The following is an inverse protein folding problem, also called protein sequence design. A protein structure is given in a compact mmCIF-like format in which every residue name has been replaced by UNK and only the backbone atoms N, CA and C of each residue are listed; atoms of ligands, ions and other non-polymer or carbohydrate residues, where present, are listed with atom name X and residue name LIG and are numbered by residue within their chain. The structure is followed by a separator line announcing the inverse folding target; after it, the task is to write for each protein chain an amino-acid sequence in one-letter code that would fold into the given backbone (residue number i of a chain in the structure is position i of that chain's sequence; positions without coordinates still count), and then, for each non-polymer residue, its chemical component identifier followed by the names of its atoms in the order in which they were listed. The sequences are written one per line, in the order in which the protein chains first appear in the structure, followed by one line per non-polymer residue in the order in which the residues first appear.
data_IF_656751830667
#
_entry.id   IF_656751830667
#
_cell.length_a   1.000
_cell.length_b   1.000
_cell.length_c   1.000
_cell.angle_alpha   90.00
_cell.angle_beta   90.00
_cell.angle_gamma   90.00
#
_symmetry.space_group_name_H-M   'P 1'
#
loop_
_entity.id
_entity.type
_entity.pdbx_description
1 polymer ?
#
# COMPACT_ATOMS: atom_id res chain seq x y z
N UNK A 1 12.20 19.04 -11.04
CA UNK A 1 12.31 17.86 -10.90
C UNK A 1 10.83 17.54 -11.73
N UNK A 2 9.50 17.93 -11.09
CA UNK A 2 8.77 17.60 -12.12
C UNK A 2 8.18 17.75 -14.16
N UNK A 3 9.09 18.88 -13.97
CA UNK A 3 10.03 18.76 -15.18
C UNK A 3 10.18 17.96 -16.46
N UNK A 4 10.37 16.41 -15.64
CA UNK A 4 10.59 14.98 -16.43
C UNK A 4 9.68 14.49 -16.34
N UNK A 5 8.01 15.34 -15.54
CA UNK A 5 7.03 14.06 -16.18
C UNK A 5 6.16 14.39 -17.45
N UNK A 6 6.05 13.07 -18.12
CA UNK A 6 5.73 13.45 -19.76
C UNK A 6 4.21 13.75 -20.13
N UNK A 7 3.93 15.03 -19.43
CA UNK A 7 2.47 15.53 -19.28
C UNK A 7 2.21 15.73 -20.39
N UNK A 8 2.90 16.58 -21.30
CA UNK A 8 2.66 16.66 -23.15
C UNK A 8 2.09 15.31 -23.32
N UNK A 9 2.95 14.62 -23.58
CA UNK A 9 2.23 12.95 -23.39
C UNK A 9 1.09 12.10 -23.17
N UNK A 10 0.52 12.34 -21.96
CA UNK A 10 -0.65 12.12 -21.35
C UNK A 10 -1.17 12.79 -21.64
N UNK A 11 -1.50 14.32 -22.16
CA UNK A 11 -2.25 15.13 -22.85
C UNK A 11 -2.89 14.54 -24.15
N UNK A 12 -1.68 14.83 -24.51
CA UNK A 12 -1.89 13.69 -26.50
C UNK A 12 -2.37 12.39 -26.15
N UNK A 13 -2.28 11.35 -25.24
CA UNK A 13 -3.16 10.83 -25.21
C UNK A 13 -4.68 10.77 -24.23
N UNK A 14 -5.15 11.53 -24.28
CA UNK A 14 -6.48 12.42 -23.92
C UNK A 14 -6.24 11.95 -22.35
N UNK A 15 -5.21 12.21 -21.72
CA UNK A 15 -5.45 11.99 -19.97
C UNK A 15 -4.41 13.53 -19.45
N UNK A 16 -5.48 13.80 -18.36
CA UNK A 16 -5.17 15.16 -17.70
C UNK A 16 -4.38 14.21 -16.14
N UNK A 17 -3.47 15.03 -15.40
CA UNK A 17 -2.77 14.31 -14.86
C UNK A 17 -2.06 15.85 -13.37
N UNK A 18 -2.58 14.61 -12.26
CA UNK A 18 -1.39 15.20 -10.95
C UNK A 18 -0.28 14.13 -10.94
N UNK A 19 0.49 14.91 -10.45
CA UNK A 19 2.02 13.66 -9.96
C UNK A 19 2.88 14.91 -8.76
N UNK A 20 3.54 14.26 -7.99
CA UNK A 20 4.15 14.36 -6.58
C UNK A 20 5.53 13.68 -6.86
N UNK A 21 6.54 14.21 -7.36
CA UNK A 21 7.90 13.74 -7.68
C UNK A 21 8.89 14.02 -6.98
N UNK A 22 10.66 13.39 -6.74
CA UNK A 22 11.40 13.93 -5.88
C UNK A 22 12.55 12.92 -7.30
N UNK A 23 13.76 13.35 -6.35
CA UNK A 23 14.92 12.93 -7.81
C UNK A 23 15.11 11.83 -7.09
N UNK A 24 15.40 10.45 -8.16
CA UNK A 24 15.97 9.67 -8.08
C UNK A 24 14.84 8.48 -7.49
N UNK A 25 14.13 8.52 -6.45
CA UNK A 25 13.35 7.74 -6.01
C UNK A 25 11.80 8.20 -5.70
N UNK A 26 11.19 6.84 -5.37
CA UNK A 26 9.57 7.24 -4.98
C UNK A 26 8.86 8.13 -6.38
N UNK A 27 7.82 8.63 -5.82
CA UNK A 27 7.14 9.38 -6.65
C UNK A 27 5.51 8.72 -6.93
N UNK A 28 4.55 9.40 -6.68
CA UNK A 28 3.02 9.37 -7.46
C UNK A 28 2.48 9.78 -8.13
N UNK A 29 1.51 9.51 -8.86
CA UNK A 29 0.42 9.94 -9.94
C UNK A 29 -0.61 9.63 -10.14
N UNK A 30 -1.95 10.27 -10.10
CA UNK A 30 -2.80 10.05 -10.73
C UNK A 30 -3.21 10.58 -11.98
N UNK A 31 -3.84 9.99 -13.15
CA UNK A 31 -3.90 9.96 -14.42
C UNK A 31 -5.87 9.88 -14.68
N UNK A 32 -6.66 10.69 -15.11
CA UNK A 32 -7.93 10.97 -15.23
C UNK A 32 -7.86 11.16 -17.07
N UNK A 33 -9.00 9.87 -17.71
CA UNK A 33 -8.88 10.32 -18.73
C UNK A 33 -9.92 11.20 -19.39
N UNK A 34 -9.63 11.88 -20.42
CA UNK A 34 -11.17 13.08 -20.80
C UNK A 34 -11.10 14.22 -19.82
N UNK A 35 -10.33 14.11 -18.78
CA UNK A 35 -10.86 15.80 -17.76
C UNK A 35 -9.35 15.56 -16.85
N UNK A 36 -9.38 16.78 -16.20
CA UNK A 36 -8.19 17.11 -15.20
C UNK A 36 -8.74 16.12 -13.75
N UNK A 37 -7.52 15.59 -12.87
CA UNK A 37 -8.25 15.37 -11.67
C UNK A 37 -7.96 16.53 -10.50
N UNK A 38 -9.03 17.12 -9.77
CA UNK A 38 -9.04 17.72 -8.49
C UNK A 38 -8.01 17.52 -7.79
N UNK A 39 -7.00 18.09 -7.06
CA UNK A 39 -6.18 17.86 -5.92
C UNK A 39 -7.25 18.10 -4.65
N UNK A 40 -7.35 17.00 -4.01
CA UNK A 40 -7.50 16.86 -2.40
C UNK A 40 -6.40 17.21 -1.46
N UNK A 41 -5.13 16.38 -1.89
CA UNK A 41 -3.82 16.66 -0.97
C UNK A 41 -3.11 16.16 -1.51
N UNK A 42 -1.51 16.53 -1.31
CA UNK A 42 -0.48 16.30 -1.46
C UNK A 42 0.09 16.11 -0.28
N UNK A 43 1.19 14.88 -0.15
CA UNK A 43 1.92 14.25 1.06
C UNK A 43 0.81 13.68 2.11
N UNK A 44 1.00 12.75 3.17
CA UNK A 44 0.29 12.22 3.99
C UNK A 44 0.44 13.03 5.58
N UNK A 45 -0.81 12.97 5.62
CA UNK A 45 -0.52 14.47 7.21
C UNK A 45 -0.23 13.42 8.19
N UNK A 46 -0.09 14.32 9.59
CA UNK A 46 0.53 13.80 10.80
C UNK A 46 2.23 14.01 11.00
N UNK A 47 2.89 14.09 9.77
CA UNK A 47 4.47 14.57 10.74
C UNK A 47 4.61 15.74 8.83
N UNK A 48 4.98 17.25 9.48
CA UNK A 48 5.27 17.86 8.44
C UNK A 48 6.59 18.34 7.84
N UNK A 49 7.68 17.36 8.72
CA UNK A 49 8.77 16.95 8.08
C UNK A 49 9.31 15.73 7.17
N UNK A 50 8.24 14.80 6.65
CA UNK A 50 7.97 14.10 6.42
C UNK A 50 7.63 14.23 4.31
N UNK A 51 8.92 14.58 3.68
CA UNK A 51 9.65 14.89 2.28
C UNK A 51 8.90 14.12 1.38
N UNK A 52 8.81 12.95 1.52
CA UNK A 52 8.80 11.92 0.78
C UNK A 52 7.96 11.67 0.17
N UNK A 53 7.60 11.68 -1.38
CA UNK A 53 6.28 11.76 -2.41
C UNK A 53 6.01 10.27 -2.75
N UNK A 54 5.08 9.96 -1.61
CA UNK A 54 4.35 8.93 -1.16
C UNK A 54 3.14 8.93 -1.18
N UNK A 55 2.00 9.69 -1.26
CA UNK A 55 0.93 10.11 -1.48
C UNK A 55 0.40 11.37 -1.23
N UNK A 56 -0.59 11.02 -2.80
CA UNK A 56 -1.57 11.68 -3.36
C UNK A 56 -2.73 11.86 -3.49
N UNK A 57 -3.78 12.65 -2.96
CA UNK A 57 -5.15 12.80 -3.11
C UNK A 57 -6.09 13.32 -4.24
N UNK A 58 -7.05 13.01 -5.44
CA UNK A 58 -7.50 13.10 -6.02
C UNK A 58 -8.64 12.51 -6.17
N UNK A 59 -10.10 13.77 -6.71
CA UNK A 59 -11.31 13.40 -6.82
C UNK A 59 -11.03 13.05 -8.66
N UNK A 60 -11.32 11.93 -9.38
CA UNK A 60 -11.21 11.78 -10.57
C UNK A 60 -12.88 11.19 -10.90
N UNK A 61 -13.55 11.26 -11.77
CA UNK A 61 -15.18 10.82 -12.34
C UNK A 61 -15.91 10.68 -11.18
N UNK A 62 -16.16 11.61 -10.43
CA UNK A 62 -16.38 10.64 -8.85
C UNK A 62 -16.65 10.08 -7.97
N UNK A 63 -14.99 9.83 -8.42
CA UNK A 63 -14.24 8.96 -6.84
C UNK A 63 -13.14 9.71 -5.95
N UNK A 64 -12.85 9.80 -4.70
CA UNK A 64 -11.61 10.24 -4.18
C UNK A 64 -10.74 8.97 -4.62
N UNK A 65 -9.42 9.44 -5.15
CA UNK A 65 -8.22 8.21 -5.15
C UNK A 65 -7.24 8.63 -4.15
N UNK A 66 -7.01 7.97 -3.28
CA UNK A 66 -5.50 7.91 -2.52
C UNK A 66 -4.70 7.69 -3.02
N UNK A 67 -3.65 7.56 -3.71
CA UNK A 67 -2.56 6.63 -4.61
C UNK A 67 -1.45 6.83 -3.82
N UNK A 68 -1.01 5.93 -3.02
CA UNK A 68 0.45 5.93 -2.11
C UNK A 68 1.56 4.88 -2.66
N UNK A 69 2.48 4.83 -2.17
CA UNK A 69 3.41 4.56 -2.18
C UNK A 69 4.24 4.29 -1.13
N UNK A 70 3.86 3.34 -0.44
CA UNK A 70 4.58 2.72 0.97
C UNK A 70 5.69 2.47 1.46
N UNK A 71 6.75 3.15 2.64
CA UNK A 71 7.90 2.59 1.90
C UNK A 71 8.06 1.32 2.86
N UNK A 72 8.60 0.50 1.78
CA UNK A 72 9.32 -0.43 1.88
C UNK A 72 10.04 -1.10 2.76
N UNK A 73 10.65 -0.55 3.43
CA UNK A 73 11.03 -0.61 5.17
C UNK A 73 12.70 -1.35 5.18
N UNK A 74 13.20 -2.27 4.21
CA UNK A 74 14.09 -2.83 4.21
C UNK A 74 16.16 -2.03 4.20
N UNK A 75 16.73 -2.87 4.86
CA UNK A 75 16.95 -3.40 5.65
C UNK A 75 16.28 -3.23 7.05
N UNK A 76 15.99 -4.56 8.25
CA UNK A 76 15.13 -4.29 9.22
C UNK A 76 15.89 -4.87 10.05
N UNK A 77 15.68 -5.36 11.33
CA UNK A 77 14.85 -3.73 12.14
C UNK A 77 16.49 -2.67 11.66
N UNK A 78 15.66 -1.12 12.46
CA UNK A 78 16.37 -0.20 11.97
C UNK A 78 15.36 1.56 11.47
N UNK A 79 16.05 2.20 10.99
CA UNK A 79 15.12 3.26 10.88
C UNK A 79 14.08 3.44 9.86
N UNK A 80 14.49 2.07 8.97
CA UNK A 80 13.10 2.10 7.57
C UNK A 80 12.58 1.91 7.89
N UNK A 81 12.68 0.71 8.91
CA UNK A 81 11.35 0.06 9.40
C UNK A 81 10.83 0.38 10.54
N UNK A 82 11.34 1.66 11.10
CA UNK A 82 10.39 2.44 12.05
C UNK A 82 9.49 3.25 11.38
N UNK A 83 10.63 3.86 10.19
CA UNK A 83 9.59 4.78 9.12
C UNK A 83 8.79 4.48 8.82
N UNK A 84 8.50 3.11 8.12
CA UNK A 84 7.24 2.43 7.60
C UNK A 84 6.45 2.46 8.90
N UNK A 85 6.91 1.94 9.95
CA UNK A 85 6.02 1.60 10.90
C UNK A 85 4.94 2.97 11.00
N UNK A 86 5.90 3.98 11.37
CA UNK A 86 4.99 5.71 11.48
C UNK A 86 4.45 6.20 10.55
N UNK A 87 4.59 5.99 9.12
CA UNK A 87 3.99 6.16 7.98
C UNK A 87 2.79 5.53 7.80
N UNK A 88 2.87 4.36 8.28
CA UNK A 88 1.49 2.88 8.03
C UNK A 88 0.76 3.90 9.47
N UNK A 89 0.70 3.89 10.45
CA UNK A 89 0.17 4.79 11.60
C UNK A 89 -0.52 6.27 11.13
N UNK A 90 0.06 6.77 10.56
CA UNK A 90 -0.44 7.62 9.97
C UNK A 90 -1.41 7.42 8.51
N UNK A 91 -0.75 6.30 7.96
CA UNK A 91 -2.11 6.17 6.92
C UNK A 91 -3.44 5.89 7.75
N UNK A 92 -3.16 4.90 8.57
CA UNK A 92 -4.50 4.41 9.31
C UNK A 92 -5.22 5.31 9.72
N UNK A 93 -4.68 6.56 10.27
CA UNK A 93 -5.56 7.92 11.07
C UNK A 93 -6.18 8.69 10.17
N UNK A 94 -5.53 8.55 8.76
CA UNK A 94 -6.01 9.83 7.82
C UNK A 94 -7.28 8.32 6.77
N UNK A 95 -7.02 7.06 6.80
CA UNK A 95 -7.60 6.51 6.05
C UNK A 95 -9.15 5.54 6.86
N UNK A 96 -8.37 6.18 8.51
CA UNK A 96 -9.83 6.21 8.98
C UNK A 96 -11.15 7.33 9.18
N UNK A 97 -10.27 8.34 7.89
CA UNK A 97 -11.54 9.64 7.74
C UNK A 97 -11.68 9.17 6.15
N UNK A 98 -11.16 8.94 5.73
CA UNK A 98 -11.99 8.43 4.11
C UNK A 98 -12.80 6.97 3.95
N UNK A 99 -12.81 5.98 4.98
CA UNK A 99 -13.20 4.96 4.99
C UNK A 99 -14.55 5.16 5.30
N UNK A 100 -15.17 6.61 6.01
CA UNK A 100 -16.59 6.79 6.83
C UNK A 100 -16.70 7.93 5.75
N UNK A 101 -16.21 8.25 4.82
CA UNK A 101 -16.70 9.57 3.83
C UNK A 101 -18.21 8.51 3.30
N UNK A 102 -19.17 9.41 2.97
CA UNK A 102 -20.54 9.04 2.35
C UNK A 102 -20.30 8.92 0.64
N UNK A 103 -19.56 8.92 0.13
CA UNK A 103 -18.69 9.40 -0.98
C UNK A 103 -17.71 8.34 -1.44
N UNK A 104 -17.68 7.68 -3.09
CA UNK A 104 -17.28 6.73 -3.48
C UNK A 104 -15.27 7.44 -2.97
N UNK A 105 -14.58 6.19 -2.53
CA UNK A 105 -13.19 6.57 -2.29
C UNK A 105 -12.33 5.45 -2.46
N UNK A 106 -11.72 5.07 -3.12
CA UNK A 106 -10.31 4.21 -3.24
C UNK A 106 -8.94 4.69 -2.58
N UNK A 107 -8.22 3.85 -1.81
CA UNK A 107 -7.02 3.91 -1.39
C UNK A 107 -5.86 2.85 -1.88
N UNK A 108 -5.24 3.06 -3.03
CA UNK A 108 -4.61 2.29 -3.69
C UNK A 108 -2.90 2.36 -4.08
N UNK A 109 -2.47 1.34 -4.54
CA UNK A 109 -1.07 1.47 -4.64
C UNK A 109 -0.27 0.65 -4.29
N UNK A 110 0.90 0.67 -3.77
CA UNK A 110 2.01 -0.60 -3.56
C UNK A 110 2.21 0.05 -1.60
N UNK A 111 1.53 -1.07 -1.59
CA UNK A 111 1.11 -0.97 0.23
C UNK A 111 3.26 -1.53 1.02
N UNK A 112 3.83 -2.26 -0.32
CA UNK A 112 4.69 -2.85 0.13
C UNK A 112 4.55 -3.93 2.16
N UNK A 113 3.34 -4.60 1.98
CA UNK A 113 3.02 -5.75 2.87
C UNK A 113 2.79 -6.61 2.02
N UNK A 114 3.16 -8.08 2.32
CA UNK A 114 2.12 -9.22 1.89
C UNK A 114 1.84 -9.57 2.95
N UNK A 115 0.06 -9.65 2.94
CA UNK A 115 -0.63 -9.89 4.28
C UNK A 115 -0.85 -11.07 4.81
N UNK A 116 -0.82 -12.01 3.97
CA UNK A 116 -0.43 -13.83 4.40
C UNK A 116 0.62 -14.13 3.70
N UNK A 117 0.47 -15.40 4.41
CA UNK A 117 1.32 -17.08 3.29
C UNK A 117 0.91 -17.12 2.07
N UNK A 118 -1.15 -16.95 2.02
CA UNK A 118 -1.44 -17.05 0.65
C UNK A 118 -0.61 -15.91 -0.50
N UNK A 119 -0.29 -14.87 -0.31
CA UNK A 119 -0.14 -13.81 -1.03
C UNK A 119 1.52 -13.57 -1.47
N UNK A 120 2.52 -14.96 -1.18
CA UNK A 120 3.73 -15.13 -1.50
C UNK A 120 3.58 -16.41 -1.77
N UNK A 121 4.84 -16.92 -2.85
CA UNK A 121 4.80 -18.15 -3.80
C UNK A 121 5.84 -19.00 -2.44
N UNK A 122 6.86 -18.35 -1.78
CA UNK A 122 7.75 -19.10 -0.22
C UNK A 122 8.01 -17.93 0.52
N UNK A 123 7.16 -17.99 1.94
CA UNK A 123 7.21 -17.36 2.95
C UNK A 123 8.66 -17.74 3.68
N UNK A 124 9.39 -18.36 3.40
CA UNK A 124 10.46 -19.25 4.31
C UNK A 124 11.84 -18.68 3.47
N UNK A 125 12.05 -18.30 2.10
CA UNK A 125 12.71 -17.19 1.59
C UNK A 125 12.71 -16.05 1.70
N UNK A 126 11.40 -15.34 2.39
CA UNK A 126 10.79 -13.88 2.79
C UNK A 126 11.31 -13.45 4.34
N UNK A 127 11.27 -14.65 5.57
CA UNK A 127 11.10 -14.40 6.42
C UNK A 127 12.08 -12.93 6.97
N UNK A 128 13.02 -12.29 6.71
CA UNK A 128 13.88 -11.33 7.26
C UNK A 128 13.31 -10.33 6.68
N UNK A 129 12.51 -10.35 5.74
CA UNK A 129 12.29 -9.30 4.88
C UNK A 129 10.82 -8.56 5.50
N UNK A 130 11.54 -6.71 5.32
CA UNK A 130 10.26 -5.85 6.03
C UNK A 130 8.60 -6.59 5.45
N UNK A 131 8.57 -7.36 4.40
CA UNK A 131 7.18 -7.17 3.72
C UNK A 131 6.29 -7.88 4.19
N UNK A 132 6.97 -9.12 4.98
CA UNK A 132 6.68 -10.03 5.79
C UNK A 132 6.08 -10.64 7.43
N UNK A 133 7.07 -9.15 8.14
CA UNK A 133 6.94 -8.85 9.35
C UNK A 133 5.46 -9.00 9.89
N UNK A 134 5.14 -9.28 11.11
CA UNK A 134 3.90 -9.26 12.05
C UNK A 134 3.73 -7.50 12.46
N UNK A 135 4.98 -6.76 12.55
CA UNK A 135 3.97 -5.32 12.79
C UNK A 135 3.45 -4.84 11.48
N UNK A 136 4.48 -5.38 10.40
CA UNK A 136 3.73 -4.76 9.08
C UNK A 136 2.33 -5.37 8.53
N UNK A 137 2.51 -6.93 8.65
CA UNK A 137 1.46 -7.61 8.63
C UNK A 137 -0.26 -7.14 9.47
N UNK A 138 -0.12 -6.74 10.66
CA UNK A 138 -0.40 -6.58 11.71
C UNK A 138 -1.56 -4.98 10.82
N UNK A 139 -0.36 -4.15 10.84
CA UNK A 139 -0.82 -2.98 10.42
C UNK A 139 -1.60 -2.59 9.57
N UNK A 140 -1.62 -3.64 8.12
CA UNK A 140 -2.50 -3.96 7.05
C UNK A 140 -3.69 -4.88 7.40
N UNK A 141 -3.20 -5.64 8.25
CA UNK A 141 -4.99 -6.19 9.05
C UNK A 141 -5.76 -4.82 9.65
N UNK A 142 -5.22 -4.17 10.77
CA UNK A 142 -6.07 -3.16 11.67
C UNK A 142 -6.30 -2.04 10.44
N UNK A 143 -5.73 -1.89 9.21
CA UNK A 143 -6.29 -1.41 8.49
C UNK A 143 -7.29 -1.33 7.17
N UNK A 144 -7.31 -2.75 7.37
CA UNK A 144 -8.87 -3.62 6.71
C UNK A 144 -10.19 -3.38 7.48
N UNK A 145 -9.52 -4.03 9.13
CA UNK A 145 -10.53 -3.75 10.02
C UNK A 145 -11.43 -2.35 10.49
N UNK A 146 -10.76 -1.57 9.93
CA UNK A 146 -11.50 0.09 9.76
C UNK A 146 -13.16 -0.05 8.46
N UNK A 147 -12.93 -1.38 8.22
CA UNK A 147 -14.29 -1.28 6.86
C UNK A 147 -13.49 -1.38 5.85
N UNK A 148 -12.55 -0.90 5.26
CA UNK A 148 -12.16 -1.14 3.44
C UNK A 148 -12.21 -2.73 3.12
N UNK A 149 -12.56 -2.96 2.08
CA UNK A 149 -12.68 -3.57 1.07
C UNK A 149 -11.64 -3.77 0.17
N UNK A 150 -10.88 -5.17 0.16
CA UNK A 150 -9.60 -5.43 -0.42
C UNK A 150 -10.49 -6.09 -2.11
N UNK A 151 -10.29 -5.03 -2.66
CA UNK A 151 -11.14 -5.40 -3.71
C UNK A 151 -10.57 -7.05 -4.68
N UNK A 152 -9.14 -7.22 -4.78
CA UNK A 152 -8.24 -8.40 -5.33
C UNK A 152 -9.24 -9.84 -4.46
N UNK A 153 -8.70 -9.35 -3.29
CA UNK A 153 -9.04 -10.51 -2.23
C UNK A 153 -10.79 -10.76 -2.02
N UNK A 154 -11.67 -9.50 -2.66
CA UNK A 154 -13.28 -10.10 -2.94
C UNK A 154 -13.44 -10.96 -3.95
N UNK A 155 -12.79 -10.44 -5.09
CA UNK A 155 -13.00 -11.18 -6.38
C UNK A 155 -12.61 -12.52 -6.45
N UNK A 156 -10.97 -12.46 -5.89
CA UNK A 156 -10.48 -14.06 -6.35
C UNK A 156 -10.80 -14.59 -5.59
N UNK A 157 -11.11 -14.50 -4.04
CA UNK A 157 -11.43 -15.66 -2.73
C UNK A 157 -9.66 -16.20 -2.59
N UNK A 158 -9.85 -17.25 -2.14
CA UNK A 158 -8.85 -17.68 -1.66
C UNK A 158 -7.62 -17.96 -3.01
N UNK A 159 -8.17 -17.67 -4.17
CA UNK A 159 -7.18 -18.09 -5.27
C UNK A 159 -5.82 -16.78 -4.94
N UNK A 160 -4.59 -17.60 -5.16
CA UNK A 160 -3.48 -17.39 -5.10
C UNK A 160 -2.88 -16.45 -5.86
N UNK A 161 -2.95 -15.36 -5.96
CA UNK A 161 -2.62 -14.04 -7.35
C UNK A 161 -1.64 -13.18 -6.43
N UNK A 162 -0.28 -12.97 -7.60
CA UNK A 162 0.63 -11.89 -7.28
C UNK A 162 0.58 -10.58 -7.99
N UNK A 163 1.11 -9.58 -7.38
CA UNK A 163 1.47 -8.24 -8.61
C UNK A 163 2.69 -8.10 -8.75
N UNK A 164 3.62 -8.31 -8.08
CA UNK A 164 4.86 -8.27 -7.91
C UNK A 164 5.72 -9.02 -8.13
N UNK A 165 7.21 -9.23 -9.06
CA UNK A 165 7.98 -10.24 -9.55
C UNK A 165 9.35 -9.60 -9.25
N UNK A 166 10.12 -9.65 -8.30
CA UNK A 166 11.63 -9.80 -8.28
C UNK A 166 12.03 -9.89 -9.84
N UNK A 167 13.16 -9.25 -10.21
CA UNK A 167 14.11 -9.21 -11.41
C UNK A 167 14.91 -10.49 -10.82
N UNK A 168 15.45 -11.23 -10.40
CA UNK A 168 16.29 -11.78 -9.89
C UNK A 168 15.96 -13.55 -10.13
N UNK A 169 16.55 -14.21 -9.99
CA UNK A 169 15.78 -15.55 -9.97
C UNK A 169 15.30 -16.07 -10.66
N UNK A 170 14.90 -15.82 -12.24
CA UNK A 170 13.49 -15.93 -12.96
C UNK A 170 12.53 -16.55 -11.99
N UNK A 171 12.07 -15.08 -11.28
CA UNK A 171 11.11 -15.27 -10.69
C UNK A 171 9.58 -15.42 -11.10
N UNK A 172 9.58 -14.09 -12.28
CA UNK A 172 8.25 -14.17 -13.48
C UNK A 172 8.36 -15.51 -13.96
N UNK A 173 9.18 -16.01 -14.78
CA UNK A 173 9.42 -17.36 -15.41
C UNK A 173 8.54 -18.24 -14.71
N UNK A 174 8.74 -18.50 -13.62
CA UNK A 174 8.56 -19.50 -12.42
C UNK A 174 7.45 -19.01 -11.29
N UNK A 175 6.57 -17.94 -12.06
CA UNK A 175 5.17 -17.47 -10.92
C UNK A 175 5.68 -17.25 -9.68
N UNK A 176 6.69 -16.90 -9.28
CA UNK A 176 7.59 -16.85 -7.85
C UNK A 176 7.29 -15.33 -7.15
N UNK A 177 5.94 -15.12 -7.38
CA UNK A 177 5.70 -13.75 -7.23
C UNK A 177 5.42 -13.17 -5.65
N UNK A 178 4.57 -11.98 -5.55
CA UNK A 178 4.36 -11.48 -4.31
C UNK A 178 3.10 -10.84 -4.42
N UNK A 179 1.91 -10.44 -3.54
CA UNK A 179 1.36 -9.54 -3.82
C UNK A 179 1.46 -8.31 -2.53
N UNK A 180 1.81 -7.43 -3.24
CA UNK A 180 1.74 -5.92 -2.17
C UNK A 180 1.01 -5.10 -2.81
N UNK A 181 0.74 -5.31 -3.75
CA UNK A 181 -0.28 -3.88 -4.62
C UNK A 181 -1.59 -4.09 -4.43
N UNK A 182 -2.22 -2.94 -3.83
CA UNK A 182 -3.24 -3.48 -3.36
C UNK A 182 -4.25 -2.14 -3.76
N UNK A 183 -5.85 -2.55 -3.91
CA UNK A 183 -7.22 -1.70 -4.08
C UNK A 183 -8.01 -1.34 -3.15
N UNK A 184 -7.94 -1.15 -2.38
CA UNK A 184 -8.86 -1.18 -1.18
C UNK A 184 -10.31 0.16 -1.09
N UNK A 185 -11.47 -0.49 -1.30
CA UNK A 185 -12.20 0.42 -1.18
C UNK A 185 -13.43 0.86 -0.22
N UNK A 186 -13.66 2.24 -0.24
CA UNK A 186 -14.55 2.22 0.61
C UNK A 186 -15.45 1.91 0.88
N UNK A 187 -17.00 1.55 1.70
CA UNK A 187 -18.16 1.03 1.46
C UNK A 187 -19.25 1.57 -0.07
N UNK A 188 -19.35 2.79 0.10
CA UNK A 188 -19.62 3.24 -1.11
C UNK A 188 -19.11 3.14 -2.74
N UNK A 189 -18.42 2.95 -2.42
CA UNK A 189 -17.16 2.61 -3.50
C UNK A 189 -17.27 1.02 -3.67
N UNK A 190 -17.04 0.30 -3.18
CA UNK A 190 -17.32 -1.12 -3.00
C UNK A 190 -18.34 -2.02 -2.90
N UNK A 191 -19.43 -1.20 -2.64
CA UNK A 191 -21.02 -1.49 -3.51
C UNK A 191 -21.25 -1.55 -5.04
N UNK A 192 -19.91 -1.08 -5.29
CA UNK A 192 -20.12 -0.84 -7.38
C UNK A 192 -19.25 -1.49 -7.36
N UNK A 193 -18.13 -2.57 -6.89
CA UNK A 193 -17.29 -3.23 -7.73
C UNK A 193 -18.35 -4.46 -8.21
N UNK A 194 -17.64 -4.52 -9.59
CA UNK A 194 -17.98 -5.55 -10.69
C UNK A 194 -17.04 -6.57 -10.65
N UNK A 195 -15.57 -6.22 -10.95
CA UNK A 195 -14.36 -7.18 -10.98
C UNK A 195 -13.25 -6.41 -10.72
N UNK A 196 -11.81 -7.45 -10.46
CA UNK A 196 -11.19 -6.61 -9.89
C UNK A 196 -9.80 -7.78 -10.47
N UNK A 197 -8.36 -7.40 -11.35
CA UNK A 197 -7.46 -8.48 -11.27
C UNK A 197 -6.10 -7.49 -11.74
N UNK A 198 -5.50 -8.65 -12.64
CA UNK A 198 -3.76 -8.35 -12.59
C UNK A 198 -3.71 -8.15 -13.72
N UNK A 199 -3.25 -7.31 -14.71
CA UNK A 199 -2.57 -7.33 -16.14
C UNK A 199 -1.39 -7.60 -15.97
N UNK A 200 -0.99 -9.33 -15.79
CA UNK A 200 -0.13 -10.15 -16.05
C UNK A 200 0.50 -9.92 -17.32
N UNK A 201 -0.10 -9.52 -18.42
CA UNK A 201 0.33 -9.87 -19.95
C UNK A 201 1.59 -8.42 -19.90
N UNK A 202 1.51 -7.45 -18.92
CA UNK A 202 1.95 -6.45 -19.05
C UNK A 202 3.63 -6.67 -18.51
N UNK A 203 3.72 -7.46 -17.75
CA UNK A 203 5.24 -8.37 -16.94
C UNK A 203 5.50 -9.00 -17.88
N UNK A 204 5.44 -9.51 -19.19
CA UNK A 204 5.86 -9.91 -20.29
C UNK A 204 6.74 -8.66 -20.90
N UNK A 205 6.53 -7.79 -20.82
CA UNK A 205 7.13 -6.72 -22.16
C UNK A 205 8.31 -6.76 -22.00
N UNK A 206 9.34 -5.91 -23.14
CA UNK A 206 10.63 -5.84 -23.10
C UNK A 206 10.68 -4.48 -21.79
N UNK A 207 11.68 -4.33 -21.37
CA UNK A 207 11.68 -3.68 -20.12
C UNK A 207 10.32 -3.33 -19.30
N UNK A 208 9.72 -4.37 -19.11
CA UNK A 208 8.19 -4.25 -17.98
C UNK A 208 9.00 -4.09 -16.38
N UNK A 209 8.03 -3.25 -16.03
CA UNK A 209 8.28 -3.26 -14.22
C UNK A 209 8.40 -4.50 -13.84
N UNK A 210 9.07 -4.70 -12.54
CA UNK A 210 8.71 -5.72 -11.47
C UNK A 210 7.30 -6.16 -11.32
N UNK A 211 6.51 -5.15 -10.94
CA UNK A 211 4.89 -4.61 -10.73
C UNK A 211 4.19 -4.82 -11.89
N UNK A 212 2.96 -5.72 -12.01
CA UNK A 212 2.01 -5.83 -13.15
C UNK A 212 1.12 -5.04 -12.53
N UNK A 213 0.55 -4.23 -13.55
CA UNK A 213 -0.65 -3.06 -13.23
C UNK A 213 -2.08 -3.86 -12.73
N UNK A 214 -2.57 -3.04 -11.39
CA UNK A 214 -3.58 -4.13 -11.02
C UNK A 214 -4.53 -3.12 -11.29
N UNK A 215 -6.22 -4.05 -11.26
CA UNK A 215 -7.28 -2.99 -12.08
C UNK A 215 -8.49 -3.18 -11.13
N UNK A 216 -9.62 -2.30 -11.03
CA UNK A 216 -11.05 -2.32 -10.81
C UNK A 216 -11.66 -1.97 -11.86
N UNK A 217 -12.45 -3.00 -12.06
CA UNK A 217 -13.75 -2.92 -12.78
C UNK A 217 -15.31 -1.64 -12.16
N UNK A 218 -15.70 -1.62 -12.37
CA UNK A 218 -16.81 -0.69 -11.27
C UNK A 218 -17.96 -0.26 -12.14
N UNK A 219 -19.32 -0.77 -11.87
CA UNK A 219 -20.77 -0.41 -12.21
C UNK A 219 -20.73 1.13 -12.49
N UNK A 220 -21.37 1.66 -13.90
CA UNK A 220 -21.91 2.65 -14.08
C UNK A 220 -22.99 2.63 -13.49
N UNK A 221 -23.16 3.78 -12.72
CA UNK A 221 -24.71 3.83 -12.39
C UNK A 221 -24.25 4.83 -10.92
N UNK A 222 -24.90 5.90 -10.57
CA UNK A 222 -24.88 6.63 -9.14
C UNK A 222 -26.09 5.68 -8.40
N UNK A 223 -25.74 5.91 -6.88
CA UNK A 223 -26.41 4.97 -6.16
C UNK A 223 -27.67 6.61 -6.19
N UNK A 224 -29.02 5.89 -6.42
CA UNK A 224 -30.43 6.65 -6.33
C UNK A 224 -31.04 7.06 -5.26
N UNK A 225 -29.62 7.77 -4.75
CA UNK A 225 -30.23 8.60 -3.02
C UNK A 225 -31.38 9.19 -3.44
N UNK A 226 -32.71 8.51 -2.80
CA UNK A 226 -34.08 8.83 -3.02
C UNK A 226 -33.91 10.01 -1.94
N UNK A 227 -34.03 11.00 -1.90
CA UNK A 227 -34.28 12.20 -1.35
C UNK A 227 -35.95 12.02 -1.19
N UNK A 228 -36.20 11.60 -0.60
CA UNK A 228 -38.11 11.20 -0.26
C UNK A 228 -38.40 13.13 0.14
N UNK A 229 -38.98 13.12 -0.52
CA UNK A 229 -39.48 15.12 -0.62
C UNK A 229 -40.50 14.92 -0.01
N UNK A 230 -40.34 15.61 1.44
CA UNK A 230 -41.11 16.24 2.50
C UNK A 230 -41.95 17.18 1.96
N UNK A 231 -43.20 16.61 1.51
CA UNK A 231 -44.23 17.25 1.02
C UNK A 231 -44.54 18.19 2.22
N UNK A 232 -44.00 19.20 2.80
CA UNK A 232 -44.52 20.59 3.50
C UNK A 232 -45.97 21.04 2.63
N UNK A 233 -47.54 20.55 3.50
CA UNK A 233 -48.92 20.76 3.41
C UNK A 233 -49.43 21.45 4.53
N UNK A 234 -49.30 22.88 4.41
CA UNK A 234 -49.65 24.03 5.15
C UNK A 234 -51.25 23.55 5.42
N UNK A 235 -52.08 23.24 6.21
CA UNK A 235 -53.61 23.56 6.25
C UNK A 235 -54.14 24.35 7.34
N UNK A 236 -54.84 25.09 6.84
CA UNK A 236 -56.07 25.67 7.99
C UNK A 236 -56.34 25.38 9.28
N UNK A 237 -56.59 25.86 9.94
CA UNK A 237 -57.32 26.03 11.62
C UNK A 237 -58.78 26.16 11.69
N UNK A 238 -59.38 25.12 12.39
CA UNK A 238 -60.76 25.16 12.79
C UNK A 238 -60.89 24.67 14.14
N UNK A 239 -62.02 24.70 14.87
CA UNK A 239 -62.40 24.93 15.94
C UNK A 239 -63.26 23.57 16.88
N UNK A 240 -63.33 23.53 18.32
CA UNK A 240 -63.86 23.04 19.36
C UNK A 240 -64.20 21.71 19.11
N UNK A 241 -64.58 21.19 20.81
CA UNK A 241 -64.69 20.00 21.36
C UNK A 241 -63.78 19.38 22.52
N UNK A 242 -64.42 19.09 23.93
CA UNK A 242 -64.01 18.61 24.79
C UNK A 242 -64.86 17.59 25.61
N UNK A 243 -64.95 17.07 26.41
CA UNK A 243 -63.85 17.24 27.84
C UNK A 243 -62.80 16.09 28.33
N UNK A 244 -62.00 16.19 28.97
CA UNK A 244 -61.71 15.48 29.78
C UNK A 244 -61.20 14.16 30.16
N UNK A 245 -59.95 13.43 30.82
CA UNK A 245 -59.62 12.95 31.59
C UNK A 245 -58.27 13.07 32.02
N UNK A 246 -58.05 12.89 33.55
CA UNK A 246 -56.38 13.11 33.96
C UNK A 246 -56.00 11.37 34.20
N UNK A 247 -54.62 11.20 33.89
CA UNK A 247 -54.02 9.69 33.91
C UNK A 247 -52.62 10.27 34.89
N UNK A 248 -51.91 9.26 35.44
CA UNK A 248 -50.84 9.43 36.40
C UNK A 248 -49.76 8.89 35.20
N UNK A 249 -48.71 10.03 34.98
CA UNK A 249 -47.36 9.32 34.51
C UNK A 249 -46.12 10.08 35.27
N UNK A 250 -44.98 8.98 35.38
CA UNK A 250 -44.21 8.88 36.11
C UNK A 250 -42.55 9.55 35.62
N UNK A 251 -41.87 10.23 36.24
CA UNK A 251 -40.86 11.24 36.29
C UNK A 251 -39.74 10.83 36.16
N UNK A 252 -38.92 10.42 35.08
CA UNK A 252 -37.78 10.45 34.41
C UNK A 252 -36.76 11.10 35.23
N UNK A 253 -35.57 10.31 35.88
CA UNK A 253 -34.30 10.39 36.28
C UNK A 253 -33.34 11.58 35.87
N UNK A 254 -32.66 12.15 36.29
CA UNK A 254 -31.50 13.19 36.02
C UNK A 254 -30.23 12.51 36.12
N UNK A 255 -29.30 12.40 35.07
CA UNK A 255 -28.03 12.03 34.54
C UNK A 255 -27.08 12.35 36.36
N UNK A 256 -26.21 11.77 36.53
CA UNK A 256 -24.98 11.67 37.23
C UNK A 256 -23.89 12.28 37.09
N UNK A 257 -23.19 12.90 37.92
CA UNK A 257 -21.31 13.26 36.84
C UNK A 257 -21.05 12.24 37.81
N UNK A 258 -19.92 11.33 37.10
CA UNK A 258 -18.64 11.06 38.06
C UNK A 258 -17.88 12.36 38.64
N UNK A 259 -17.52 12.61 39.65
CA UNK A 259 -15.95 13.81 39.60
C UNK A 259 -15.40 13.12 41.37
N UNK A 260 -14.34 12.90 40.70
CA UNK A 260 -12.93 13.22 41.41
C UNK A 260 -11.61 12.01 41.24
N UNK A 261 -10.53 12.83 40.40
CA UNK A 261 -9.22 11.70 40.13
C UNK A 261 -8.49 12.76 40.70
N UNK A 262 -6.93 12.23 41.32
CA UNK A 262 -5.97 12.60 42.08
C UNK A 262 -5.38 13.86 41.21
N UNK A 263 -4.57 14.51 42.48
CA UNK A 263 -3.55 15.56 42.10
C UNK A 263 -2.60 15.39 41.28
N UNK A 264 -2.63 16.06 40.23
CA UNK A 264 -1.31 16.70 39.25
C UNK A 264 -0.59 17.39 40.07
N UNK A 265 0.87 16.43 39.46
CA UNK A 265 2.28 17.70 40.25
C UNK A 265 2.81 18.51 39.30
N UNK A 266 2.90 19.45 39.96
CA UNK A 266 4.21 20.28 38.71
C UNK A 266 4.95 19.88 38.51
N UNK A 267 5.15 20.90 37.16
CA UNK A 267 6.22 20.05 35.99
C UNK A 267 7.70 20.50 36.45
N UNK A 268 8.31 19.66 36.18
CA UNK A 268 10.15 19.32 36.54
C UNK A 268 10.69 20.68 36.00
N UNK A 269 11.80 21.64 36.26
CA UNK A 269 12.46 22.33 35.42
C UNK A 269 13.73 21.95 34.46
N UNK A 270 14.32 22.56 33.15
CA UNK A 270 15.28 21.86 32.71
C UNK A 270 16.67 21.63 32.98
N UNK A 271 17.22 20.59 33.46
CA UNK A 271 18.23 20.35 34.13
C UNK A 271 19.88 20.64 33.01
N UNK A 272 20.07 21.70 33.26
CA UNK A 272 21.86 22.27 32.86
C UNK A 272 22.47 21.54 31.71
N UNK A 273 22.73 22.11 30.72
CA UNK A 273 23.70 21.82 29.70
C UNK A 273 25.18 21.75 30.00
N UNK A 274 25.73 20.62 28.83
CA UNK A 274 26.93 20.15 28.85
C UNK A 274 27.96 20.82 28.04
N UNK A 275 29.03 20.91 28.26
CA UNK A 275 30.03 21.86 27.95
C UNK A 275 30.67 21.70 26.07
N UNK A 276 30.00 21.96 24.91
CA UNK A 276 30.91 21.82 23.40
C UNK A 276 31.75 22.68 23.90
N UNK A 277 33.47 22.44 23.35
CA UNK A 277 34.11 23.24 23.01
C UNK A 277 34.13 23.97 21.97
N UNK A 278 35.29 25.35 22.59
CA UNK A 278 34.99 26.67 21.49
C UNK A 278 36.27 26.28 20.73
N UNK A 279 36.13 26.60 19.44
CA UNK A 279 37.68 26.73 18.61
C UNK A 279 37.05 28.11 17.56
N UNK A 280 38.20 29.15 18.11
CA UNK A 280 38.07 30.39 17.23
C UNK A 280 38.51 30.21 16.11
N UNK A 281 38.43 30.61 14.93
CA UNK A 281 38.61 31.13 13.95
C UNK A 281 38.25 32.48 13.50
N UNK A 282 38.27 33.98 14.31
CA UNK A 282 38.68 34.81 12.88
C UNK A 282 39.32 34.98 11.94
N UNK A 283 38.99 35.68 10.72
CA UNK A 283 38.19 36.86 10.14
C UNK A 283 38.06 37.03 8.80
N UNK A 284 37.18 38.05 8.38
CA UNK A 284 37.51 39.31 8.06
C UNK A 284 35.85 39.62 7.24
N UNK A 285 35.25 41.22 7.45
CA UNK A 285 34.23 41.42 7.07
C UNK A 285 34.46 42.22 6.08
N UNK A 286 34.26 43.01 4.73
CA UNK A 286 33.28 43.73 3.90
C UNK A 286 32.40 43.26 2.85
N UNK A 287 31.16 44.37 2.50
CA UNK A 287 30.78 45.01 2.38
C UNK A 287 31.04 45.90 1.50
N UNK A 288 30.15 46.15 0.30
CA UNK A 288 28.79 46.67 0.98
C UNK A 288 27.67 47.25 -0.25
N UNK A 289 26.49 47.30 -0.22
CA UNK A 289 25.95 47.87 -1.13
C UNK A 289 25.65 48.30 -2.53
N UNK A 290 24.39 48.16 -2.97
CA UNK A 290 24.43 48.44 -4.31
C UNK A 290 23.22 48.37 -4.99
N UNK A 291 22.45 49.14 -5.77
CA UNK A 291 21.04 49.09 -6.27
C UNK A 291 21.29 49.75 -7.27
N UNK A 292 19.62 49.25 -8.65
CA UNK A 292 19.25 49.20 -10.02
C UNK A 292 19.96 49.48 -10.74
N UNK A 293 19.60 48.66 -12.57
CA UNK A 293 18.43 48.53 -12.74
C UNK A 293 18.34 48.51 -14.49
N UNK A 294 17.54 49.09 -15.02
CA UNK A 294 16.84 49.09 -16.09
C UNK A 294 17.07 47.75 -17.42
N UNK A 295 16.27 48.09 -18.20
CA UNK A 295 16.59 46.83 -19.36
C UNK A 295 17.19 47.11 -20.80
N UNK A 296 17.37 46.04 -21.29
CA UNK A 296 18.11 46.35 -22.33
C UNK A 296 17.89 45.42 -23.92
N UNK A 297 16.83 45.17 -24.80
CA UNK A 297 16.96 44.72 -25.69
C UNK A 297 17.41 43.01 -26.26
N UNK A 298 16.50 42.34 -27.08
CA UNK A 298 17.15 41.10 -27.54
C UNK A 298 18.34 41.18 -28.51
N UNK A 299 18.85 40.13 -28.69
CA UNK A 299 19.65 39.10 -29.64
C UNK A 299 19.51 38.11 -30.16
N UNK A 300 19.05 38.06 -31.62
CA UNK A 300 19.39 36.54 -32.24
C UNK A 300 20.67 36.02 -32.22
N UNK A 301 21.10 34.43 -31.84
CA UNK A 301 22.60 33.31 -31.95
C UNK A 301 22.00 32.29 -32.43
N UNK A 302 22.76 31.87 -33.41
CA UNK A 302 22.47 30.73 -34.33
C UNK A 302 22.39 29.65 -33.48
N UNK A 303 22.04 28.77 -33.82
CA UNK A 303 22.40 27.11 -33.64
C UNK A 303 23.20 26.43 -34.37
N UNK A 304 23.85 25.76 -34.07
CA UNK A 304 25.20 25.18 -34.53
C UNK A 304 24.67 23.54 -34.81
N UNK A 305 24.82 22.73 -35.53
CA UNK A 305 24.33 21.36 -35.58
C UNK A 305 25.63 20.45 -35.07
N UNK A 306 25.11 19.46 -34.20
CA UNK A 306 26.03 18.98 -33.34
C UNK A 306 25.63 17.46 -33.87
N UNK A 307 25.98 16.80 -34.36
CA UNK A 307 26.08 14.78 -34.98
C UNK A 307 27.61 14.17 -34.10
N UNK A 308 27.47 13.79 -33.19
CA UNK A 308 28.00 12.18 -32.76
C UNK A 308 27.72 11.78 -31.71
N UNK A 309 27.39 10.38 -31.93
CA UNK A 309 27.82 9.14 -31.92
C UNK A 309 28.19 8.67 -30.36
N UNK A 310 27.45 7.72 -29.88
CA UNK A 310 27.51 7.15 -28.54
C UNK A 310 28.40 6.00 -28.74
N UNK A 311 29.58 6.54 -27.66
CA UNK A 311 30.50 5.82 -27.55
C UNK A 311 30.32 4.99 -25.46
N UNK A 312 30.75 4.02 -25.89
CA UNK A 312 29.96 2.65 -24.84
C UNK A 312 31.22 2.47 -23.75
N UNK A 313 30.73 3.45 -22.66
CA UNK A 313 31.72 3.18 -21.27
C UNK A 313 31.43 1.95 -20.99
N UNK A 314 32.33 0.76 -20.80
CA UNK A 314 31.98 -0.57 -20.30
C UNK A 314 32.76 -0.41 -19.24
N UNK A 315 31.82 -0.37 -17.68
CA UNK A 315 32.22 -0.71 -16.69
C UNK A 315 33.71 -1.92 -16.11
N UNK A 316 34.21 -1.96 -15.98
CA UNK A 316 34.95 -3.21 -15.38
C UNK A 316 34.70 -4.24 -14.35
N UNK A 317 34.67 -5.47 -13.98
CA UNK A 317 34.26 -6.45 -13.14
C UNK A 317 35.85 -6.51 -12.55
N UNK A 318 35.31 -6.78 -11.20
CA UNK A 318 36.52 -6.64 -10.08
C UNK A 318 37.06 -8.52 -10.18
N UNK A 319 37.80 -8.59 -9.94
CA UNK A 319 38.30 -9.84 -10.39
C UNK A 319 38.09 -10.94 -9.40
N UNK A 320 38.44 -12.05 -9.67
CA UNK A 320 38.01 -13.51 -9.14
C UNK A 320 39.21 -13.85 -7.88
N UNK A 321 39.37 -14.15 -6.73
CA UNK A 321 40.79 -14.96 -6.44
C UNK A 321 40.67 -16.74 -7.18
N UNK A 322 41.98 -16.95 -7.39
CA UNK A 322 42.13 -18.51 -8.01
C UNK A 322 42.03 -19.17 -7.28
N UNK A 323 41.53 -20.47 -7.36
CA UNK A 323 40.83 -21.43 -6.65
C UNK A 323 42.12 -22.76 -6.50
N UNK A 324 42.81 -23.16 -5.47
CA UNK A 324 43.67 -24.01 -5.23
C UNK A 324 43.31 -25.68 -5.80
N UNK A 325 44.33 -26.03 -6.07
CA UNK A 325 43.89 -27.43 -6.88
C UNK A 325 43.09 -28.45 -5.78
N UNK A 326 42.66 -30.21 -6.36
CA UNK A 326 41.84 -30.85 -5.92
C UNK A 326 42.57 -31.83 -5.55
N UNK A 327 42.57 -32.16 -3.94
CA UNK A 327 42.99 -33.58 -3.59
C UNK A 327 42.50 -34.76 -3.74
N UNK A 328 43.08 -35.83 -3.54
CA UNK A 328 42.79 -37.46 -3.04
C UNK A 328 41.17 -37.98 -2.67
N UNK A 329 40.70 -38.25 -3.63
CA UNK A 329 39.56 -39.36 -3.72
C UNK A 329 39.95 -40.84 -2.95
N UNK A 330 39.71 -41.86 -2.55
CA UNK A 330 39.71 -42.93 -2.29
C UNK A 330 38.63 -43.88 -2.40
N UNK A 331 38.34 -45.42 -2.90
CA UNK A 331 37.68 -45.58 -3.39
C UNK A 331 36.44 -47.12 -2.58
N UNK A 332 35.52 -47.24 -2.99
CA UNK A 332 34.32 -47.84 -2.49
C UNK A 332 35.33 -49.28 -1.54
N UNK A 333 34.31 -49.99 -0.73
CA UNK A 333 34.54 -51.28 -0.35
C UNK A 333 32.90 -51.54 0.27
N UNK A 334 32.59 -52.94 -0.09
CA UNK A 334 31.49 -53.56 0.04
C UNK A 334 31.01 -54.89 1.39
N UNK A 335 29.62 -54.85 1.37
CA UNK A 335 28.69 -55.53 2.27
C UNK A 335 29.47 -57.03 2.82
N UNK A 336 29.67 -57.70 3.64
CA UNK A 336 28.35 -58.66 3.96
C UNK A 336 27.56 -58.95 4.44
N UNK A 337 26.25 -59.93 4.57
CA UNK A 337 24.97 -59.66 5.20
C UNK A 337 25.09 -60.71 5.72
N UNK A 338 23.63 -61.09 6.81
CA UNK A 338 22.95 -62.42 7.23
C UNK A 338 23.71 -63.77 8.16
N UNK A 339 23.45 -64.27 8.54
CA UNK A 339 21.76 -65.30 8.40
C UNK A 339 20.92 -65.45 9.46
N UNK A 340 19.63 -65.42 9.77
CA UNK A 340 18.53 -66.09 10.60
C UNK A 340 18.43 -65.79 11.63
N UNK A 341 17.45 -66.25 12.64
CA UNK A 341 16.40 -67.31 11.86
C UNK A 341 15.25 -67.07 13.81
N UNK A 342 14.22 -67.57 14.11
CA UNK A 342 13.17 -68.62 13.90
C UNK A 342 11.70 -68.47 13.69
N UNK A 343 10.83 -67.81 13.49
CA UNK A 343 9.52 -68.82 12.91
C UNK A 343 8.33 -69.24 14.02
N UNK A 344 7.10 -68.62 13.33
CA UNK A 344 5.86 -69.18 13.37
C UNK A 344 5.50 -70.80 14.15
N UNK A 345 4.27 -71.07 14.28
CA UNK A 345 3.00 -70.52 14.01
C UNK A 345 1.73 -70.91 15.22
N UNK A 346 0.27 -70.41 14.67
CA UNK A 346 -1.16 -71.31 14.53
C UNK A 346 -2.11 -70.55 14.57
N UNK A 347 -2.64 -71.58 13.48
CA UNK A 347 -4.22 -72.08 12.83
C UNK A 347 -5.54 -71.01 13.59
N UNK A 348 -6.88 -70.93 12.94
CA UNK A 348 -7.74 -71.82 11.66
C UNK A 348 -8.53 -70.96 11.02
N UNK A 349 -9.25 -72.32 10.77
CA UNK A 349 -10.60 -71.31 9.60
C UNK A 349 -11.67 -71.24 9.96
N UNK A 350 -12.83 -70.59 9.47
CA UNK A 350 -13.37 -70.37 7.91
C UNK A 350 -14.39 -71.15 7.91
N UNK A 351 -15.77 -71.40 7.40
CA UNK A 351 -16.41 -69.69 6.33
C UNK A 351 -18.40 -70.00 7.01
N UNK A 352 -18.85 -69.07 6.44
CA UNK A 352 -19.95 -69.10 5.60
C UNK A 352 -20.78 -67.14 5.71
N UNK A 353 -21.55 -67.22 4.54
CA UNK A 353 -21.91 -67.31 3.55
C UNK A 353 -23.21 -66.18 3.13
N UNK A 354 -22.84 -65.72 2.06
CA UNK A 354 -24.34 -64.74 1.08
C UNK A 354 -24.47 -63.57 1.82
N UNK A 355 -25.38 -62.73 1.48
CA UNK A 355 -25.00 -62.61 -0.31
C UNK A 355 -25.00 -60.01 -0.31
N UNK A 356 -24.88 -60.10 -1.79
CA UNK A 356 -25.26 -59.01 -2.45
C UNK A 356 -26.51 -58.35 -2.57
N UNK A 357 -26.68 -57.47 -3.50
CA UNK A 357 -26.51 -55.77 -3.43
C UNK A 357 -27.94 -54.87 -3.78
N UNK A 358 -27.52 -53.53 -3.49
CA UNK A 358 -27.99 -52.55 -3.69
C UNK A 358 -27.75 -50.67 -2.69
N UNK A 359 -27.49 -49.76 -3.20
CA UNK A 359 -27.17 -49.26 -4.20
C UNK A 359 -28.37 -47.96 -4.65
N UNK A 360 -28.14 -46.95 -4.16
CA UNK A 360 -29.16 -45.92 -4.80
C UNK A 360 -28.23 -45.00 -5.60
N UNK A 361 -28.46 -43.63 -6.51
CA UNK A 361 -27.30 -42.68 -6.91
C UNK A 361 -26.61 -41.87 -6.14
#
# INVERSE_FOLDING_TARGET
MDAGFPIAELHAAGYGALWMGQSAWNGVAVLAKGSDPVESRRGLPGDPRDTQSRYLEAMAHGVLVGCLYLPNGNPRPGPKFDYKLDWFARLQRHAQQLVALPHPVALIGDFNVVPTDADIYNPASWRRDALLQPESRQAYADLLAQGWTDSLRKVHGERRIYTFWDYFRQHWQRDAGLRIDHLLLNPPLAARLHDAGVDRWVRDLAHASDHAPTWIALKTGAPRGGVAASTDKAAGSAKTGGPAKTAKATKPAKPTQPAKVGKIAKPLAPTKATKVHKVHKATKATGATGATGAAGAAKAVQLPKASKTVERAGQARPAKPAKAPNAGTPAKAARPAEPGKRANPTKRANPTKRARPARTP
#
